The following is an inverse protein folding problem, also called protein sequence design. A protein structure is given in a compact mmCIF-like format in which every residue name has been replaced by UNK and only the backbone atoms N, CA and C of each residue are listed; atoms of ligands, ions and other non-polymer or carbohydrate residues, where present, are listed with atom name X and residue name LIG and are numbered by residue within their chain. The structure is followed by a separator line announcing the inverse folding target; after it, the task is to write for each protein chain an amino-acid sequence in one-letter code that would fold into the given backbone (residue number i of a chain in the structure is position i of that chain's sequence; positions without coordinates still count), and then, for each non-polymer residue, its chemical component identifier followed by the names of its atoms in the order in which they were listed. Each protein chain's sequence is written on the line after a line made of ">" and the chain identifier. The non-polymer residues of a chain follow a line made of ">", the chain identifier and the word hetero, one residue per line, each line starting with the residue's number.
data_IF_824419546989
#
_entry.id   IF_824419546989
#
_cell.length_a   1.000
_cell.length_b   1.000
_cell.length_c   1.000
_cell.angle_alpha   90.00
_cell.angle_beta   90.00
_cell.angle_gamma   90.00
#
_symmetry.space_group_name_H-M   'P 1'
#
loop_
_entity.id
_entity.type
_entity.pdbx_description
1 polymer ?
#
# COMPACT_ATOMS: atom_id res chain seq x y z
N UNK A 1 17.08 -47.02 -3.51
CA UNK A 1 16.22 -45.87 -2.96
C UNK A 1 16.56 -44.41 -2.69
N UNK A 2 17.28 -43.77 -3.69
CA UNK A 2 18.05 -42.69 -4.56
C UNK A 2 17.54 -42.08 -4.44
N UNK A 3 16.30 -42.19 -5.30
CA UNK A 3 15.13 -41.00 -6.42
C UNK A 3 14.26 -40.01 -5.28
N UNK A 4 13.61 -40.63 -4.07
CA UNK A 4 12.77 -40.19 -3.31
C UNK A 4 13.99 -38.88 -2.38
N UNK A 5 15.05 -39.05 -1.93
CA UNK A 5 15.51 -38.01 -1.89
C UNK A 5 16.15 -36.80 -2.73
N UNK A 6 16.02 -37.42 -3.78
CA UNK A 6 16.45 -36.12 -4.64
C UNK A 6 15.49 -35.55 -4.73
N UNK A 7 14.37 -35.84 -4.86
CA UNK A 7 13.07 -35.07 -5.17
C UNK A 7 12.70 -34.58 -3.70
N UNK A 8 12.70 -34.69 -2.64
CA UNK A 8 13.17 -34.04 -1.43
C UNK A 8 13.99 -32.55 -1.78
N UNK A 9 14.94 -32.98 -1.75
CA UNK A 9 16.05 -32.32 -1.76
C UNK A 9 15.64 -31.15 -2.88
N UNK A 10 14.69 -31.18 -3.95
CA UNK A 10 14.12 -30.46 -5.34
C UNK A 10 13.05 -29.40 -4.58
N UNK A 11 12.17 -30.29 -3.86
CA UNK A 11 11.12 -29.98 -3.22
C UNK A 11 11.92 -28.22 -2.37
N UNK A 12 12.70 -29.04 -1.22
CA UNK A 12 13.14 -27.83 -0.35
C UNK A 12 13.61 -26.41 -0.89
N UNK A 13 14.54 -27.12 -2.28
CA UNK A 13 14.90 -25.79 -2.83
C UNK A 13 14.09 -24.92 -3.36
N UNK A 14 12.63 -25.29 -4.09
CA UNK A 14 11.94 -24.50 -4.48
C UNK A 14 11.00 -23.61 -3.18
N UNK A 15 11.20 -24.08 -2.00
CA UNK A 15 10.40 -23.10 -0.99
C UNK A 15 11.28 -21.92 -0.29
N UNK A 16 12.82 -22.12 -0.64
CA UNK A 16 13.66 -21.20 0.02
C UNK A 16 13.62 -19.83 -1.16
N UNK A 17 12.64 -19.81 -1.99
CA UNK A 17 12.59 -18.67 -3.12
C UNK A 17 11.58 -17.74 -2.84
N UNK A 18 11.07 -18.09 -1.79
CA UNK A 18 9.30 -17.17 -1.46
C UNK A 18 10.09 -15.85 -0.44
N UNK A 19 10.32 -15.03 -1.26
CA UNK A 19 10.87 -13.85 -0.17
C UNK A 19 9.92 -12.84 -0.79
N UNK A 20 8.80 -12.75 -0.04
CA UNK A 20 7.99 -11.70 -0.68
C UNK A 20 8.70 -10.57 -0.91
N UNK A 21 8.12 -9.97 -1.97
CA UNK A 21 9.04 -8.59 -2.55
C UNK A 21 8.09 -7.51 -2.04
N UNK A 22 7.09 -7.49 -1.13
CA UNK A 22 6.55 -6.62 -0.33
C UNK A 22 6.43 -6.97 1.22
N UNK A 23 6.25 -5.60 1.85
CA UNK A 23 7.01 -5.54 3.27
C UNK A 23 5.74 -4.59 4.28
N UNK A 24 5.25 -4.96 5.06
CA UNK A 24 4.00 -4.60 5.26
C UNK A 24 4.56 -3.24 6.76
N UNK A 25 4.04 -2.10 7.33
CA UNK A 25 5.05 -1.37 8.15
C UNK A 25 3.21 -1.07 9.00
N UNK A 26 3.58 -0.97 10.39
CA UNK A 26 2.19 -0.53 11.31
C UNK A 26 2.72 0.73 12.31
N UNK A 27 1.98 1.90 12.02
CA UNK A 27 2.31 2.54 12.96
C UNK A 27 1.54 2.93 14.24
N UNK A 28 1.58 2.05 15.30
CA UNK A 28 0.67 2.02 16.48
C UNK A 28 0.56 3.47 17.15
N UNK A 29 0.18 4.26 16.29
CA UNK A 29 -0.40 5.99 17.09
C UNK A 29 -1.62 5.85 17.23
N UNK A 30 -2.43 6.33 18.67
CA UNK A 30 -3.81 5.94 18.27
C UNK A 30 -4.32 6.94 18.03
N UNK A 31 -5.88 6.95 16.96
CA UNK A 31 -6.36 8.31 16.81
C UNK A 31 -6.76 8.96 17.72
N UNK A 32 -6.32 8.87 18.86
CA UNK A 32 -6.72 9.87 20.29
C UNK A 32 -5.39 11.05 20.51
N UNK A 33 -4.60 10.98 19.59
CA UNK A 33 -3.27 11.95 19.59
C UNK A 33 -4.08 12.69 18.36
N UNK A 34 -4.38 14.22 18.56
CA UNK A 34 -5.14 15.52 18.38
C UNK A 34 -4.93 15.19 16.74
N UNK A 35 -5.44 15.42 15.72
CA UNK A 35 -5.26 15.39 14.52
C UNK A 35 -5.01 16.78 14.32
N UNK A 36 -3.73 17.34 13.74
CA UNK A 36 -2.91 18.52 13.84
C UNK A 36 -2.08 18.55 12.34
N UNK A 37 -2.00 19.72 12.65
CA UNK A 37 -0.78 20.53 11.23
C UNK A 37 -1.27 19.56 9.78
N UNK A 38 -0.70 19.09 9.17
CA UNK A 38 -0.51 18.43 7.75
C UNK A 38 -1.97 17.23 7.66
N UNK A 39 -1.86 16.57 8.91
CA UNK A 39 -3.06 15.53 9.17
C UNK A 39 -4.17 16.19 9.22
N UNK A 40 -4.63 17.46 10.22
CA UNK A 40 -5.40 18.00 9.89
C UNK A 40 -6.31 18.71 8.72
N UNK A 41 -5.56 19.42 7.80
CA UNK A 41 -5.17 19.27 6.35
C UNK A 41 -5.89 18.49 5.25
N UNK A 42 -5.36 17.40 5.20
CA UNK A 42 -5.59 16.02 4.77
C UNK A 42 -6.71 15.48 4.94
N UNK A 43 -7.12 15.32 6.73
CA UNK A 43 -8.61 14.67 6.94
C UNK A 43 -9.64 15.64 6.51
N UNK A 44 -9.66 16.88 6.69
CA UNK A 44 -10.59 17.84 6.47
C UNK A 44 -11.17 17.67 4.25
N UNK A 45 -9.63 17.57 3.74
CA UNK A 45 -9.59 17.89 2.26
C UNK A 45 -10.13 16.02 1.56
N UNK A 46 -9.96 15.47 2.18
CA UNK A 46 -10.25 13.98 1.47
C UNK A 46 -11.54 13.36 2.36
N UNK A 47 -11.87 13.58 3.78
CA UNK A 47 -13.43 13.71 4.31
C UNK A 47 -12.52 12.19 5.23
N UNK A 48 -11.66 11.86 5.62
CA UNK A 48 -11.23 10.64 6.38
C UNK A 48 -11.41 10.63 8.03
N UNK A 49 -12.00 11.75 8.30
CA UNK A 49 -12.67 11.67 9.47
C UNK A 49 -14.25 10.70 9.27
N UNK A 50 -14.49 10.04 8.14
CA UNK A 50 -15.77 8.93 7.99
C UNK A 50 -14.42 7.47 8.21
N UNK A 51 -15.04 6.41 8.59
CA UNK A 51 -14.68 5.47 9.53
C UNK A 51 -14.86 4.68 8.69
N UNK A 52 -15.45 4.67 6.70
CA UNK A 52 -15.16 4.08 5.75
C UNK A 52 -13.75 4.03 4.82
N UNK A 53 -13.32 5.06 5.17
CA UNK A 53 -12.19 5.99 4.19
C UNK A 53 -10.60 6.22 4.78
N UNK A 54 -10.23 5.26 3.70
CA UNK A 54 -9.01 5.71 3.90
C UNK A 54 -7.98 6.02 2.18
N UNK A 55 -7.18 6.44 2.30
CA UNK A 55 -6.20 7.17 1.49
C UNK A 55 -4.88 6.72 1.47
N UNK A 56 -4.81 6.13 0.16
CA UNK A 56 -3.75 5.66 -0.94
C UNK A 56 -2.73 6.45 -1.47
N UNK A 57 -1.31 6.52 -0.87
CA UNK A 57 -0.46 7.27 -1.42
C UNK A 57 0.40 6.80 -1.67
N UNK A 58 1.08 7.40 -2.77
CA UNK A 58 2.17 6.69 -3.83
C UNK A 58 3.67 7.21 -3.32
N UNK A 59 4.42 6.95 -2.54
CA UNK A 59 5.53 7.66 -2.16
C UNK A 59 6.72 7.39 -3.17
N UNK A 60 7.98 7.81 -3.52
CA UNK A 60 9.02 7.74 -4.04
C UNK A 60 9.03 7.11 -5.11
N UNK A 61 9.98 7.56 -6.58
CA UNK A 61 10.12 6.72 -7.20
C UNK A 61 9.14 5.75 -8.41
N UNK A 62 8.15 6.26 -8.71
CA UNK A 62 6.94 5.78 -8.69
C UNK A 62 7.14 6.87 -10.03
N UNK A 63 6.89 6.31 -11.51
CA UNK A 63 6.49 6.22 -12.47
C UNK A 63 5.86 5.22 -13.80
N UNK A 64 5.10 4.91 -12.91
CA UNK A 64 3.88 3.56 -13.54
C UNK A 64 2.49 3.99 -13.91
N UNK A 65 2.45 2.64 -15.01
CA UNK A 65 0.93 2.49 -14.46
C UNK A 65 0.29 1.91 -13.77
N UNK A 66 -0.66 2.86 -12.77
CA UNK A 66 -1.12 1.81 -11.52
C UNK A 66 -2.89 1.92 -12.12
N UNK A 67 -3.42 0.86 -11.39
CA UNK A 67 -4.56 0.57 -11.41
C UNK A 67 -4.90 0.02 -10.02
N UNK A 68 -6.38 0.63 -9.80
CA UNK A 68 -6.65 0.42 -8.15
C UNK A 68 -8.30 0.16 -8.61
N UNK A 69 -8.46 -1.27 -7.67
CA UNK A 69 -9.94 -2.14 -7.69
C UNK A 69 -10.20 -2.13 -6.30
N UNK A 70 -11.48 -1.30 -6.39
CA UNK A 70 -12.16 -1.70 -4.41
C UNK A 70 -13.77 -1.56 -4.95
N UNK A 71 -13.87 -2.44 -4.04
CA UNK A 71 -15.22 -2.93 -3.96
C UNK A 71 -15.94 -3.09 -5.34
N UNK A 72 -15.21 -4.20 -6.07
CA UNK A 72 -15.23 -4.53 -7.52
C UNK A 72 -15.09 -3.78 -8.45
N UNK A 73 -14.61 -2.19 -8.57
CA UNK A 73 -14.55 -1.55 -9.11
C UNK A 73 -13.56 -0.63 -9.54
N UNK A 74 -13.28 -0.27 -10.92
CA UNK A 74 -11.73 0.13 -11.22
C UNK A 74 -12.11 2.03 -10.22
N UNK A 75 -11.36 2.37 -9.50
CA UNK A 75 -11.26 3.99 -8.68
C UNK A 75 -10.57 4.20 -9.50
N UNK A 76 -9.32 4.07 -10.07
CA UNK A 76 -8.09 4.42 -10.55
C UNK A 76 -7.41 3.75 -11.61
N UNK A 77 -7.08 4.24 -12.36
CA UNK A 77 -6.24 4.10 -13.90
C UNK A 77 -5.40 5.25 -14.16
N UNK A 78 -4.23 5.20 -13.77
CA UNK A 78 -3.61 6.20 -14.88
C UNK A 78 -1.97 6.11 -14.60
N UNK A 79 -1.46 6.13 -15.46
CA UNK A 79 -0.28 6.42 -14.95
C UNK A 79 0.18 7.80 -14.21
N UNK A 80 1.05 7.20 -13.05
CA UNK A 80 1.49 7.90 -11.48
C UNK A 80 3.14 8.68 -11.91
N UNK A 81 3.48 9.11 -11.75
CA UNK A 81 5.09 9.76 -11.76
C UNK A 81 5.08 10.89 -10.22
N UNK A 82 5.80 10.05 -9.50
CA UNK A 82 6.40 10.83 -8.43
C UNK A 82 7.12 11.88 -9.03
N UNK A 83 6.43 13.40 -7.63
CA UNK A 83 6.83 14.57 -8.29
C UNK A 83 7.93 14.70 -7.08
N UNK A 84 9.63 15.41 -7.58
CA UNK A 84 10.59 15.26 -6.87
C UNK A 84 10.32 16.67 -5.52
N UNK A 85 9.99 17.38 -5.92
CA UNK A 85 9.05 18.62 -5.43
C UNK A 85 8.09 18.35 -4.37
N UNK A 86 7.67 16.68 -4.23
CA UNK A 86 6.91 16.79 -3.46
C UNK A 86 6.61 15.63 -2.60
N UNK A 87 7.46 14.42 -3.36
CA UNK A 87 8.12 13.04 -2.36
C UNK A 87 7.07 11.98 -2.46
N UNK A 88 5.66 12.88 -3.19
CA UNK A 88 4.23 11.92 -3.47
C UNK A 88 4.22 11.44 -5.01
N UNK A 89 2.94 10.94 -4.86
CA UNK A 89 2.44 10.67 -6.48
C UNK A 89 1.00 10.74 -6.41
N UNK A 90 -0.05 11.57 -6.87
CA UNK A 90 -1.34 11.22 -6.44
C UNK A 90 -2.07 9.90 -5.61
N UNK A 91 -2.70 11.06 -4.92
CA UNK A 91 -3.55 10.35 -4.19
C UNK A 91 -4.87 9.87 -4.37
N UNK A 92 -5.58 8.56 -3.36
CA UNK A 92 -6.61 7.65 -4.13
C UNK A 92 -6.98 7.56 -2.10
N UNK A 93 -8.87 8.16 -3.22
CA UNK A 93 -9.35 7.41 -1.68
C UNK A 93 -10.32 6.19 -1.71
N UNK A 94 -10.18 4.89 -0.81
CA UNK A 94 -10.37 3.78 -1.03
C UNK A 94 -11.76 3.72 -0.23
N UNK A 95 -12.59 2.76 -0.06
CA UNK A 95 -13.40 2.12 0.98
C UNK A 95 -12.86 1.37 1.85
N UNK A 96 -12.32 1.25 3.21
CA UNK A 96 -11.43 0.75 4.01
C UNK A 96 -11.98 -0.46 4.19
N UNK A 97 -13.38 -0.93 4.40
CA UNK A 97 -14.22 -1.58 4.49
C UNK A 97 -14.37 -3.21 3.54
N UNK A 98 -13.89 -2.84 2.56
CA UNK A 98 -13.71 -3.64 1.30
C UNK A 98 -12.53 -4.05 1.04
N UNK A 99 -11.73 -5.33 0.22
CA UNK A 99 -10.43 -5.78 -0.59
C UNK A 99 -10.51 -4.65 -1.54
N UNK A 100 -8.57 -4.43 -1.65
CA UNK A 100 -8.21 -3.17 -2.51
C UNK A 100 -7.27 -3.87 -3.39
N UNK A 101 -7.11 -4.22 -4.35
CA UNK A 101 -6.17 -4.93 -5.03
C UNK A 101 -5.37 -3.80 -6.16
N UNK A 102 -4.25 -3.16 -5.87
CA UNK A 102 -3.58 -2.46 -6.70
C UNK A 102 -2.62 -2.92 -8.00
N UNK A 103 -2.99 -3.07 -8.83
CA UNK A 103 -1.80 -3.09 -9.79
C UNK A 103 -1.21 -2.38 -10.61
N UNK A 104 0.17 -2.64 -10.26
CA UNK A 104 1.45 -1.66 -10.63
C UNK A 104 1.89 -2.40 -12.16
N UNK A 105 1.79 -1.59 -13.39
CA UNK A 105 2.33 -1.87 -14.66
C UNK A 105 1.20 -3.06 -14.65
N UNK A 106 0.62 -3.61 -14.60
CA UNK A 106 -0.07 -4.93 -14.35
C UNK A 106 0.82 -6.03 -14.52
N UNK A 107 2.24 -5.73 -13.62
CA UNK A 107 3.06 -6.82 -13.28
C UNK A 107 2.98 -7.30 -12.11
N UNK A 108 2.51 -6.16 -11.17
CA UNK A 108 2.94 -6.72 -10.06
C UNK A 108 1.25 -6.24 -9.21
N UNK A 109 0.69 -7.15 -8.38
CA UNK A 109 -0.33 -6.62 -7.39
C UNK A 109 -0.24 -6.98 -6.13
N UNK A 110 -0.47 -5.82 -5.43
CA UNK A 110 -0.41 -5.86 -3.74
C UNK A 110 -2.43 -5.84 -3.57
N UNK A 111 -2.34 -6.70 -2.41
CA UNK A 111 -3.81 -6.95 -2.23
C UNK A 111 -4.11 -6.68 -0.56
N UNK A 112 -4.52 -5.52 -0.18
CA UNK A 112 -5.31 -5.33 1.31
C UNK A 112 -6.79 -5.66 1.52
N UNK A 113 -5.93 -6.48 2.46
CA UNK A 113 -7.81 -6.51 2.93
C UNK A 113 -8.08 -5.68 4.26
N UNK A 114 -9.52 -5.71 4.53
CA UNK A 114 -10.29 -4.93 5.21
C UNK A 114 -9.81 -5.01 6.76
N UNK A 115 -8.91 -5.90 7.36
CA UNK A 115 -8.57 -6.43 8.33
C UNK A 115 -7.06 -5.60 8.72
N UNK A 116 -6.59 -5.19 7.45
CA UNK A 116 -5.25 -4.63 7.64
C UNK A 116 -5.69 -2.83 7.28
N UNK A 117 -6.42 -2.56 6.98
CA UNK A 117 -6.84 -1.23 6.57
C UNK A 117 -7.64 -0.25 7.29
N UNK A 118 -9.19 -0.64 7.67
CA UNK A 118 -9.88 -0.75 8.47
C UNK A 118 -9.61 0.53 10.05
N UNK A 119 -8.51 0.07 9.91
CA UNK A 119 -7.30 0.88 11.52
C UNK A 119 -7.05 2.08 11.06
N UNK A 120 -6.81 2.12 9.95
CA UNK A 120 -5.68 3.35 9.53
C UNK A 120 -6.23 4.18 8.42
N UNK A 121 -5.67 5.66 8.78
CA UNK A 121 -6.28 6.31 7.38
C UNK A 121 -5.53 6.54 6.24
N UNK A 122 -4.34 6.80 6.12
CA UNK A 122 -3.29 6.72 5.52
C UNK A 122 -2.59 5.31 4.94
N UNK A 123 -2.55 4.89 3.88
CA UNK A 123 -1.60 4.06 3.50
C UNK A 123 -0.92 5.00 2.62
N UNK A 124 0.42 4.53 2.67
CA UNK A 124 1.75 4.57 1.86
C UNK A 124 2.34 3.60 1.52
N UNK A 125 2.54 3.50 -0.16
CA UNK A 125 3.01 2.36 -0.78
C UNK A 125 4.66 3.11 -1.70
N UNK A 126 5.72 2.35 -1.28
CA UNK A 126 6.87 3.25 -1.37
C UNK A 126 7.88 2.07 -2.33
N UNK A 127 8.51 2.49 -3.24
CA UNK A 127 8.96 1.34 -4.09
C UNK A 127 10.88 1.70 -4.43
N UNK A 128 11.18 0.62 -3.99
CA UNK A 128 12.43 0.55 -3.98
C UNK A 128 13.25 -0.49 -4.97
N UNK A 129 12.71 -0.26 -6.11
CA UNK A 129 13.37 -0.91 -7.49
C UNK A 129 12.03 -2.08 -7.77
N UNK A 130 12.25 -3.45 -7.63
CA UNK A 130 11.17 -4.64 -7.57
C UNK A 130 10.48 -4.22 -6.26
N UNK A 131 10.98 -4.02 -5.11
CA UNK A 131 10.64 -4.05 -3.63
C UNK A 131 9.72 -3.32 -3.46
N UNK A 132 8.84 -3.60 -2.47
CA UNK A 132 7.70 -2.30 -1.56
C UNK A 132 7.58 -2.91 -0.79
N UNK A 133 7.28 -1.43 0.27
CA UNK A 133 6.61 -1.04 1.37
C UNK A 133 5.88 -0.37 0.96
N UNK A 134 4.59 -0.86 2.39
CA UNK A 134 3.29 -0.72 2.77
C UNK A 134 3.31 -0.30 3.83
N UNK A 135 3.07 1.32 4.49
CA UNK A 135 2.85 1.96 5.42
C UNK A 135 1.42 2.18 5.86
N UNK A 136 0.98 1.54 6.89
CA UNK A 136 -0.34 2.13 7.60
C UNK A 136 -0.21 3.19 8.56
N UNK A 137 -0.67 4.01 8.59
CA UNK A 137 -0.57 4.95 9.40
C UNK A 137 -1.63 5.82 10.30
N UNK A 138 -1.92 6.69 11.14
CA UNK A 138 -3.35 7.49 11.33
C UNK A 138 -2.94 8.71 11.18
N UNK A 139 -2.00 9.37 10.62
CA UNK A 139 -0.99 10.22 10.35
C UNK A 139 -0.53 10.62 8.98
N UNK A 140 -0.67 12.52 8.77
CA UNK A 140 0.06 12.23 7.44
C UNK A 140 1.48 12.73 7.30
N UNK A 141 2.20 12.28 6.62
CA UNK A 141 3.68 12.49 6.29
C UNK A 141 3.68 13.31 5.83
N UNK A 142 4.63 14.43 6.21
CA UNK A 142 5.10 15.79 6.02
C UNK A 142 6.41 15.77 5.25
N UNK A 143 6.82 15.74 4.22
CA UNK A 143 7.94 16.08 3.19
C UNK A 143 8.72 17.13 3.66
N UNK A 144 9.62 17.50 4.56
CA UNK A 144 10.15 19.18 4.20
C UNK A 144 11.51 18.65 2.81
#
# INVERSE_FOLDING_TARGET
>A
MNNIYKIYLLICFLFLTSCSNIHFLYENESLSNKIEGISKVLYDKYDLYKDEKSLIVFESNFNNVVKIINDNKIIFNRNIKTKPTLGFAAPCIINNFSDVSIFIDNKKKITLKPENINNYKFIYINKHGNRYSILFTNKAHSYR
#
